data_IF_441958833602
#
_entry.id   IF_441958833602
#
_cell.length_a   1.000
_cell.length_b   1.000
_cell.length_c   1.000
_cell.angle_alpha   90.00
_cell.angle_beta   90.00
_cell.angle_gamma   90.00
#
_symmetry.space_group_name_H-M   'P 1'
#
loop_
_entity.id
_entity.type
_entity.pdbx_description
1 polymer ?
#
# COMPACT_ATOMS: atom_id res chain seq x y z
N UNK A 1 -7.28 -32.28 -11.11
CA UNK A 1 -7.17 -30.81 -10.48
C UNK A 1 -6.64 -31.05 -9.12
N UNK A 2 -6.50 -32.32 -8.30
CA UNK A 2 -5.54 -32.48 -6.68
C UNK A 2 -4.01 -32.27 -7.12
N UNK A 3 -3.74 -32.85 -8.21
CA UNK A 3 -1.95 -33.24 -8.58
C UNK A 3 -1.57 -31.74 -9.09
N UNK A 4 -2.21 -31.07 -9.84
CA UNK A 4 -2.01 -29.66 -9.79
C UNK A 4 -1.72 -28.33 -8.96
N UNK A 5 -2.28 -28.67 -7.63
CA UNK A 5 -2.83 -28.14 -6.56
C UNK A 5 -1.67 -28.55 -5.68
N UNK A 6 -1.36 -30.08 -5.99
CA UNK A 6 0.21 -30.35 -5.22
C UNK A 6 1.54 -29.94 -5.50
N UNK A 7 1.61 -30.12 -7.00
CA UNK A 7 3.05 -29.24 -7.65
C UNK A 7 3.08 -27.73 -7.70
N UNK A 8 2.00 -27.05 -7.01
CA UNK A 8 1.94 -25.40 -7.26
C UNK A 8 2.03 -24.92 -5.63
N UNK A 9 1.95 -26.11 -4.78
CA UNK A 9 2.29 -25.97 -3.39
C UNK A 9 3.70 -26.50 -3.41
N UNK A 10 4.02 -27.52 -4.14
CA UNK A 10 5.81 -28.02 -3.88
C UNK A 10 6.25 -27.21 -4.37
N UNK A 11 6.20 -26.21 -5.54
CA UNK A 11 6.51 -25.11 -6.42
C UNK A 11 6.85 -24.04 -5.40
N UNK A 12 5.93 -23.93 -4.63
CA UNK A 12 6.07 -22.66 -3.72
C UNK A 12 6.91 -22.94 -2.54
N UNK A 13 6.52 -24.07 -1.78
CA UNK A 13 7.41 -24.33 -0.83
C UNK A 13 9.03 -23.83 -1.14
N UNK A 14 9.45 -24.67 -2.36
CA UNK A 14 11.10 -24.59 -3.25
C UNK A 14 10.73 -23.27 -3.32
N UNK A 15 10.14 -21.83 -3.96
CA UNK A 15 10.79 -20.82 -4.23
C UNK A 15 10.57 -19.99 -2.62
N UNK A 16 10.45 -20.16 -1.53
CA UNK A 16 9.96 -19.67 -0.42
C UNK A 16 11.10 -19.85 0.27
N UNK A 17 12.26 -21.25 -0.32
CA UNK A 17 12.92 -21.75 0.60
C UNK A 17 13.88 -21.08 0.12
N UNK A 18 14.00 -20.91 -1.08
CA UNK A 18 15.41 -20.16 -1.93
C UNK A 18 15.33 -18.78 -1.63
N UNK A 19 14.23 -18.73 -1.71
CA UNK A 19 13.96 -16.77 -1.37
C UNK A 19 14.92 -16.88 0.41
N UNK A 20 14.23 -17.29 1.24
CA UNK A 20 14.83 -17.21 2.89
C UNK A 20 16.45 -17.59 1.99
N UNK A 21 16.84 -18.77 1.91
CA UNK A 21 18.18 -19.46 1.63
C UNK A 21 19.34 -17.91 1.30
N UNK A 22 18.34 -17.31 0.49
CA UNK A 22 19.68 -15.98 -0.80
C UNK A 22 19.09 -14.99 0.21
N UNK A 23 18.85 -14.88 1.39
CA UNK A 23 18.61 -13.67 2.38
C UNK A 23 17.19 -12.79 1.76
N UNK A 24 16.96 -13.09 0.92
CA UNK A 24 15.15 -12.59 0.66
C UNK A 24 14.47 -12.73 1.93
N UNK A 25 14.81 -12.12 2.96
CA UNK A 25 13.68 -12.31 4.29
C UNK A 25 12.38 -11.19 3.46
N UNK A 26 11.26 -12.17 2.97
CA UNK A 26 10.29 -11.23 2.76
C UNK A 26 10.03 -10.53 4.37
N UNK A 27 10.40 -9.46 4.64
CA UNK A 27 10.64 -8.33 5.18
C UNK A 27 9.18 -8.75 5.46
N UNK A 28 8.41 -8.78 6.17
CA UNK A 28 6.54 -8.44 5.88
C UNK A 28 6.08 -7.29 6.88
N UNK A 29 7.03 -6.41 5.65
CA UNK A 29 6.79 -4.79 5.41
C UNK A 29 5.74 -4.42 6.55
N UNK A 30 5.53 -4.24 7.81
CA UNK A 30 4.75 -3.93 9.14
C UNK A 30 3.07 -3.05 7.88
N UNK A 31 2.50 -3.71 7.75
CA UNK A 31 1.27 -2.89 7.30
C UNK A 31 0.98 -2.07 8.22
N UNK A 32 1.18 -0.84 7.59
CA UNK A 32 0.58 0.72 8.36
C UNK A 32 -0.52 1.19 7.64
N UNK A 33 -1.16 1.97 8.53
CA UNK A 33 -2.76 2.22 8.09
C UNK A 33 -1.83 4.05 7.90
N UNK A 34 -1.44 4.36 7.18
CA UNK A 34 -1.14 4.87 6.48
C UNK A 34 -1.82 5.30 5.07
N UNK A 35 -2.01 6.42 4.93
CA UNK A 35 -2.61 6.72 3.50
C UNK A 35 -2.27 7.78 2.56
N UNK A 36 -1.86 7.32 1.15
CA UNK A 36 -1.05 8.11 0.63
C UNK A 36 -2.54 8.71 -0.41
N UNK A 37 -1.83 10.07 -1.18
CA UNK A 37 -2.85 10.84 -1.37
C UNK A 37 -1.72 10.76 -3.14
N UNK A 38 -2.15 9.75 -4.15
CA UNK A 38 -1.59 9.66 -5.46
C UNK A 38 -2.07 9.57 -6.73
N UNK A 39 -1.27 10.34 -7.53
CA UNK A 39 -1.90 10.15 -8.93
C UNK A 39 -2.72 8.96 -9.24
N UNK A 40 -3.75 8.85 -10.03
CA UNK A 40 -4.52 7.47 -10.25
C UNK A 40 -5.26 8.05 -11.10
N UNK A 41 -4.74 7.54 -12.85
CA UNK A 41 -5.68 7.65 -14.10
C UNK A 41 -6.55 9.07 -14.00
N UNK A 42 -5.65 10.06 -14.34
CA UNK A 42 -5.97 11.55 -14.66
C UNK A 42 -6.34 12.00 -13.71
N UNK A 43 -6.82 11.53 -12.39
CA UNK A 43 -7.41 11.92 -10.79
C UNK A 43 -6.39 11.60 -9.81
N UNK A 44 -6.96 11.47 -8.84
CA UNK A 44 -6.57 11.18 -7.77
C UNK A 44 -7.11 10.20 -6.57
N UNK A 45 -6.00 9.53 -5.86
CA UNK A 45 -6.15 8.23 -4.97
C UNK A 45 -6.31 7.99 -4.17
N UNK A 46 -6.74 7.70 -2.76
CA UNK A 46 -6.52 7.29 -1.37
C UNK A 46 -5.89 5.83 -1.39
N UNK A 47 -4.90 5.64 -1.04
CA UNK A 47 -4.32 3.85 -0.89
C UNK A 47 -3.73 3.90 0.67
N UNK A 48 -4.26 2.89 1.25
CA UNK A 48 -3.55 2.92 2.43
C UNK A 48 -2.15 1.91 1.76
N UNK A 49 -1.21 2.61 3.11
CA UNK A 49 0.37 1.78 2.30
C UNK A 49 0.29 0.04 2.70
N UNK A 50 1.17 -0.73 1.76
CA UNK A 50 1.28 -1.98 1.16
C UNK A 50 0.01 -2.51 1.04
N UNK A 51 -1.60 -1.57 0.74
CA UNK A 51 -2.99 -1.91 -0.34
C UNK A 51 -2.54 -2.10 -2.11
N UNK A 52 -2.80 -3.46 -1.99
CA UNK A 52 -3.03 -3.43 -3.56
C UNK A 52 -4.22 -2.43 -4.76
N UNK A 53 -5.54 -2.72 -3.90
CA UNK A 53 -6.38 -1.46 -4.41
C UNK A 53 -6.44 -0.40 -4.01
N UNK A 54 -7.09 0.81 -4.44
CA UNK A 54 -6.94 1.96 -4.01
C UNK A 54 -8.12 2.18 -2.93
N UNK A 55 -8.48 3.08 -1.90
CA UNK A 55 -9.55 2.87 -1.17
C UNK A 55 -10.31 3.91 -1.80
N UNK A 56 -10.50 4.71 -2.40
CA UNK A 56 -11.32 5.91 -3.17
C UNK A 56 -10.60 6.37 -4.58
N UNK A 57 -11.40 7.05 -5.16
CA UNK A 57 -11.01 7.87 -6.42
C UNK A 57 -11.80 9.02 -6.24
N UNK A 58 -10.83 10.42 -6.42
CA UNK A 58 -11.58 11.79 -6.74
C UNK A 58 -10.65 12.35 -7.68
N UNK A 59 -11.88 13.27 -8.35
CA UNK A 59 -11.31 14.53 -9.64
C UNK A 59 -10.00 15.26 -8.78
N UNK A 60 -10.02 15.69 -7.59
CA UNK A 60 -9.10 16.79 -7.27
C UNK A 60 -8.35 16.12 -6.01
N UNK A 61 -7.08 16.73 -5.88
CA UNK A 61 -6.15 16.45 -4.92
C UNK A 61 -6.89 16.67 -3.37
N UNK A 62 -7.13 18.23 -3.55
CA UNK A 62 -7.77 18.32 -2.44
C UNK A 62 -8.77 17.47 -1.55
N UNK A 63 -10.00 17.09 -2.03
CA UNK A 63 -10.52 15.96 -1.90
C UNK A 63 -10.29 14.60 -1.49
N UNK A 64 -9.26 14.29 -2.28
CA UNK A 64 -8.51 13.29 -1.86
C UNK A 64 -7.51 13.28 -0.56
N UNK A 65 -7.25 14.27 -0.21
CA UNK A 65 -6.51 14.93 1.15
C UNK A 65 -7.35 14.90 2.05
N UNK A 66 -8.58 15.44 2.63
CA UNK A 66 -9.95 15.22 2.95
C UNK A 66 -10.25 14.04 3.34
N UNK A 67 -10.11 12.97 2.77
CA UNK A 67 -10.40 11.58 3.05
C UNK A 67 -9.26 11.28 3.53
N UNK A 68 -8.17 11.17 3.38
CA UNK A 68 -7.19 10.41 3.56
C UNK A 68 -7.36 11.03 5.11
N UNK A 69 -7.21 12.58 5.28
CA UNK A 69 -6.96 12.94 6.70
C UNK A 69 -8.43 12.57 7.84
N UNK A 70 -9.18 11.90 7.31
CA UNK A 70 -10.49 11.69 7.99
C UNK A 70 -10.13 9.96 8.17
N UNK A 71 -9.45 9.34 7.30
CA UNK A 71 -8.71 8.08 7.69
C UNK A 71 -7.53 8.02 8.24
N UNK A 72 -6.83 8.88 8.43
CA UNK A 72 -5.63 9.30 9.31
C UNK A 72 -5.63 8.89 10.84
N UNK A 73 -6.76 9.64 10.76
CA UNK A 73 -7.31 10.44 12.36
C UNK A 73 -7.72 9.66 12.70
N UNK A 74 -8.75 8.30 12.44
CA UNK A 74 -9.31 7.35 12.59
C UNK A 74 -8.19 6.05 12.76
N UNK A 75 -7.47 6.21 12.54
CA UNK A 75 -6.74 5.06 12.49
C UNK A 75 -5.26 5.31 13.35
N UNK A 76 -5.00 6.24 13.64
CA UNK A 76 -4.07 7.25 14.61
C UNK A 76 -2.72 7.18 13.56
N UNK A 77 -2.59 7.43 11.98
CA UNK A 77 -1.45 7.12 11.28
C UNK A 77 -1.25 8.46 10.19
N UNK A 78 -0.24 8.41 9.72
CA UNK A 78 0.02 9.26 8.89
C UNK A 78 -1.11 9.84 7.38
N UNK A 79 -0.73 11.38 7.00
CA UNK A 79 -1.13 10.91 5.41
C UNK A 79 0.32 11.30 4.40
N UNK A 80 0.33 10.80 3.56
CA UNK A 80 1.48 10.62 2.42
C UNK A 80 1.19 11.38 1.15
N UNK A 81 1.37 12.69 0.96
CA UNK A 81 0.96 13.67 -0.31
C UNK A 81 1.60 13.39 -1.14
N UNK A 82 1.62 12.73 -2.30
CA UNK A 82 2.07 12.50 -3.19
C UNK A 82 2.36 13.85 -4.57
N UNK A 83 3.44 14.23 -5.20
CA UNK A 83 2.86 15.21 -6.97
C UNK A 83 2.44 14.63 -7.80
N UNK A 84 2.30 15.10 -8.49
CA UNK A 84 1.82 14.49 -9.75
C UNK A 84 2.80 13.45 -10.79
N UNK A 85 3.81 14.47 -10.45
CA UNK A 85 5.59 13.83 -10.74
C UNK A 85 5.83 12.38 -9.79
N UNK A 86 4.56 11.82 -8.78
CA UNK A 86 5.07 10.58 -7.75
C UNK A 86 6.07 10.75 -7.07
N UNK A 87 6.72 12.09 -6.61
CA UNK A 87 7.88 12.18 -5.63
C UNK A 87 6.78 12.49 -4.22
N UNK A 88 6.93 12.43 -2.64
CA UNK A 88 6.43 13.60 -2.33
C UNK A 88 6.21 14.82 -1.73
N UNK A 89 5.37 15.36 -1.68
CA UNK A 89 4.47 16.59 -1.42
C UNK A 89 5.28 17.24 -0.10
N UNK A 90 4.38 16.06 0.55
CA UNK A 90 3.68 16.59 2.04
C UNK A 90 3.56 15.48 2.69
N UNK A 91 4.02 15.67 4.24
CA UNK A 91 3.38 14.64 5.16
C UNK A 91 2.50 15.20 6.50
N UNK A 92 1.36 14.61 6.78
CA UNK A 92 0.36 15.03 7.90
C UNK A 92 0.72 13.51 8.63
N UNK A 93 1.17 14.36 10.20
CA UNK A 93 0.82 13.27 10.98
C UNK A 93 -0.11 13.07 12.05
N UNK A 94 -1.07 12.41 12.30
CA UNK A 94 -1.63 11.91 13.94
C UNK A 94 -1.70 10.66 14.54
N UNK A 95 -0.38 10.70 14.73
CA UNK A 95 0.30 9.81 15.74
C UNK A 95 0.03 10.20 17.18
N UNK A 96 -0.76 10.29 18.46
CA UNK A 96 -1.15 10.52 20.09
C UNK A 96 0.36 9.65 20.16
#
# INVERSE_FOLDING_TARGET
MAKNEQLVRALQKLINAVLEALGYASSKKKRTWHQHVVPYQDAWAVRREGNQRITSKHRKQSTAIDKAKRLAKRYKSDVIIHRESGGIRDRLSYRD
#
